data_IF_966357763867
#
_entry.id   IF_966357763867
#
_cell.length_a   1.000
_cell.length_b   1.000
_cell.length_c   1.000
_cell.angle_alpha   90.00
_cell.angle_beta   90.00
_cell.angle_gamma   90.00
#
_symmetry.space_group_name_H-M   'P 1'
#
loop_
_entity.id
_entity.type
_entity.pdbx_description
1 polymer ?
#
# COMPACT_ATOMS: atom_id res chain seq x y z
N UNK A 1 36.77 9.10 -10.04
CA UNK A 1 37.09 9.16 -8.64
C UNK A 1 35.98 10.26 -8.27
N UNK A 2 34.93 9.76 -7.33
CA UNK A 2 34.08 10.96 -6.62
C UNK A 2 32.97 11.89 -6.90
N UNK A 3 31.74 10.94 -7.05
CA UNK A 3 31.08 11.63 -7.02
C UNK A 3 29.97 10.70 -5.64
N UNK A 4 29.88 11.27 -4.73
CA UNK A 4 28.99 10.02 -3.83
C UNK A 4 29.40 10.56 -2.25
N UNK A 5 29.76 12.05 -2.03
CA UNK A 5 29.89 12.36 -0.54
C UNK A 5 28.52 13.30 -0.13
N UNK A 6 28.31 14.35 -1.32
CA UNK A 6 27.03 15.60 -0.74
C UNK A 6 25.87 15.07 -1.20
N UNK A 7 25.29 13.94 -1.64
CA UNK A 7 24.08 13.32 -1.88
C UNK A 7 23.71 12.53 -0.97
N UNK A 8 23.97 11.81 0.60
CA UNK A 8 24.09 11.54 1.68
C UNK A 8 23.88 12.51 2.87
N UNK A 9 24.27 13.54 2.96
CA UNK A 9 24.30 14.64 4.02
C UNK A 9 22.54 15.18 4.01
N UNK A 10 21.86 15.22 3.47
CA UNK A 10 20.30 16.04 3.50
C UNK A 10 19.43 14.79 3.92
N UNK A 11 19.70 13.49 4.97
CA UNK A 11 18.64 12.95 5.45
C UNK A 11 19.01 13.12 7.01
N UNK A 12 18.63 13.81 7.54
CA UNK A 12 18.83 14.06 9.18
C UNK A 12 17.27 13.74 9.43
N UNK A 13 17.04 12.76 9.92
CA UNK A 13 15.81 12.50 10.76
C UNK A 13 16.00 12.72 11.66
N UNK A 14 15.20 14.00 11.77
CA UNK A 14 15.28 15.28 12.56
C UNK A 14 14.13 14.00 13.98
N UNK A 15 14.29 13.73 15.46
CA UNK A 15 13.58 12.89 16.07
C UNK A 15 12.38 14.52 16.77
N UNK A 16 11.50 14.22 16.33
CA UNK A 16 10.07 15.08 16.64
C UNK A 16 9.42 15.07 18.07
N UNK A 17 9.73 16.18 18.80
CA UNK A 17 10.04 16.28 20.20
C UNK A 17 7.84 16.27 20.40
N UNK A 18 6.94 15.45 21.13
CA UNK A 18 5.96 15.59 21.51
C UNK A 18 5.17 16.71 21.78
N UNK A 19 6.29 18.13 21.94
CA UNK A 19 5.52 19.41 22.30
C UNK A 19 5.31 19.84 20.71
N UNK A 20 6.37 19.60 18.97
CA UNK A 20 6.14 19.86 17.66
C UNK A 20 4.94 20.11 17.56
N UNK A 21 3.72 18.53 17.81
CA UNK A 21 2.34 18.29 17.67
C UNK A 21 1.55 19.23 18.00
N UNK A 22 1.61 19.99 19.10
CA UNK A 22 0.67 21.09 19.76
C UNK A 22 0.66 22.11 18.80
N UNK A 23 1.80 22.65 17.97
CA UNK A 23 1.62 23.54 16.50
C UNK A 23 1.30 23.73 15.84
N UNK A 24 0.16 23.08 15.17
CA UNK A 24 -0.88 23.51 14.05
C UNK A 24 -0.15 23.60 12.92
N UNK A 25 0.82 23.19 12.68
CA UNK A 25 1.67 23.77 11.76
C UNK A 25 1.94 22.32 10.76
N UNK A 26 1.66 21.41 11.19
CA UNK A 26 2.24 19.96 9.86
C UNK A 26 0.38 19.92 9.11
N UNK A 27 0.11 20.53 8.10
CA UNK A 27 -0.60 19.92 7.32
C UNK A 27 -0.20 18.81 6.54
N UNK A 28 -0.12 17.28 7.15
CA UNK A 28 0.14 16.13 6.67
C UNK A 28 -0.53 16.07 5.09
N UNK A 29 0.02 16.43 3.90
CA UNK A 29 0.44 16.07 2.68
C UNK A 29 -1.02 16.83 1.97
N UNK A 30 -1.81 17.48 1.60
CA UNK A 30 -2.54 18.25 1.09
C UNK A 30 -1.75 19.65 -0.41
N UNK A 31 -0.68 19.41 -0.74
CA UNK A 31 0.63 20.11 -1.08
C UNK A 31 -0.08 20.54 -2.57
N UNK A 32 -0.23 21.31 -3.44
CA UNK A 32 -0.86 21.32 -4.71
C UNK A 32 0.48 20.13 -5.57
N UNK A 33 1.30 20.30 -5.29
CA UNK A 33 2.41 19.28 -6.11
C UNK A 33 1.74 17.88 -5.86
N UNK A 34 1.37 17.48 -4.72
CA UNK A 34 0.77 15.71 -4.72
C UNK A 34 -0.72 15.90 -5.02
N UNK A 35 -1.49 17.51 -5.27
CA UNK A 35 -2.99 17.11 -6.04
C UNK A 35 -3.03 17.27 -7.45
N UNK A 36 -1.79 17.91 -7.72
CA UNK A 36 -1.65 17.76 -9.54
C UNK A 36 -1.17 16.34 -9.94
N UNK A 37 0.04 15.57 -9.60
CA UNK A 37 -0.11 14.59 -9.45
C UNK A 37 -1.00 13.57 -9.39
N UNK A 38 -1.64 13.51 -8.32
CA UNK A 38 -2.97 12.55 -8.05
C UNK A 38 -4.33 13.29 -9.12
N UNK A 39 -4.25 14.17 -9.68
CA UNK A 39 -5.32 14.30 -10.77
C UNK A 39 -4.80 13.86 -11.84
N UNK A 40 -3.48 13.77 -12.49
CA UNK A 40 -2.93 13.43 -13.78
C UNK A 40 -2.81 12.41 -13.66
N UNK A 41 -2.77 11.10 -12.49
CA UNK A 41 -2.56 9.95 -12.64
C UNK A 41 -4.10 9.80 -12.75
N UNK A 42 -5.32 10.27 -12.23
CA UNK A 42 -6.70 9.63 -11.93
C UNK A 42 -7.35 10.19 -13.39
N UNK A 43 -6.77 11.20 -14.17
CA UNK A 43 -7.31 11.51 -15.54
C UNK A 43 -6.33 10.49 -16.38
N UNK A 44 -5.64 9.69 -16.39
CA UNK A 44 -5.00 8.61 -17.10
C UNK A 44 -5.61 7.60 -16.43
N UNK A 45 -6.64 7.13 -15.62
CA UNK A 45 -6.53 5.90 -15.02
C UNK A 45 -8.01 5.75 -16.08
N UNK A 46 -7.72 4.42 -16.61
CA UNK A 46 -9.09 4.40 -17.86
C UNK A 46 -9.61 3.51 -16.33
N UNK A 47 -10.37 3.77 -15.75
CA UNK A 47 -11.99 3.16 -14.84
C UNK A 47 -12.94 2.23 -15.30
N UNK A 48 -12.17 1.46 -15.84
CA UNK A 48 -13.48 0.18 -16.60
C UNK A 48 -12.51 -1.24 -16.86
N UNK A 49 -12.82 -2.04 -16.50
CA UNK A 49 -12.15 -3.36 -17.04
C UNK A 49 -12.77 -4.80 -16.00
N UNK A 50 -12.40 -5.88 -15.84
CA UNK A 50 -11.94 -6.52 -14.49
C UNK A 50 -10.61 -5.91 -13.80
N UNK A 51 -10.56 -6.07 -12.26
CA UNK A 51 -9.93 -5.53 -11.68
C UNK A 51 -9.17 -6.62 -10.64
N UNK A 52 -8.85 -7.73 -11.59
CA UNK A 52 -7.68 -9.23 -11.06
C UNK A 52 -6.83 -8.93 -9.91
N UNK A 53 -7.14 -8.69 -8.51
CA UNK A 53 -6.39 -8.82 -7.52
C UNK A 53 -5.28 -9.47 -7.64
N UNK A 54 -5.58 -10.62 -7.92
CA UNK A 54 -4.06 -11.41 -8.17
C UNK A 54 -3.48 -11.26 -8.77
N UNK A 55 -3.04 -10.51 -10.14
CA UNK A 55 -2.22 -9.93 -11.26
C UNK A 55 -1.68 -8.39 -10.31
N UNK A 56 -2.42 -7.54 -9.57
CA UNK A 56 -1.56 -6.58 -8.97
C UNK A 56 -0.72 -7.12 -7.70
N UNK A 57 -1.40 -8.06 -6.68
CA UNK A 57 -0.69 -8.68 -6.02
C UNK A 57 0.78 -9.77 -6.59
N UNK A 58 0.74 -9.88 -8.02
CA UNK A 58 1.48 -10.83 -8.25
C UNK A 58 3.00 -9.97 -8.90
N UNK A 59 2.76 -8.55 -9.64
CA UNK A 59 3.25 -7.33 -9.94
C UNK A 59 3.66 -6.87 -8.86
N UNK A 60 3.20 -6.80 -8.01
CA UNK A 60 4.04 -5.89 -6.65
C UNK A 60 5.31 -7.34 -6.26
N UNK A 61 5.19 -8.32 -5.67
CA UNK A 61 5.35 -9.50 -5.59
C UNK A 61 6.98 -9.79 -6.59
N UNK A 62 6.99 -9.52 -7.67
CA UNK A 62 7.55 -10.03 -8.87
C UNK A 62 8.32 -8.35 -8.89
N UNK A 63 7.69 -7.53 -9.44
CA UNK A 63 8.83 -5.96 -10.01
C UNK A 63 8.97 -4.87 -8.30
N UNK A 64 8.35 -5.00 -7.16
CA UNK A 64 8.54 -3.82 -6.67
C UNK A 64 8.75 -4.51 -4.83
N UNK A 65 9.01 -5.75 -4.67
CA UNK A 65 9.06 -5.95 -3.68
C UNK A 65 10.87 -6.56 -3.90
N UNK A 66 11.40 -5.86 -3.73
CA UNK A 66 13.03 -6.09 -3.41
C UNK A 66 13.68 -6.78 -1.75
N UNK A 67 14.45 -8.31 -2.40
CA UNK A 67 14.73 -9.38 -1.16
C UNK A 67 15.81 -8.11 -0.03
N UNK A 68 16.12 -7.18 -0.53
CA UNK A 68 17.42 -6.40 -0.22
C UNK A 68 16.45 -5.32 0.79
N UNK A 69 15.56 -4.86 0.58
CA UNK A 69 14.55 -3.82 1.02
C UNK A 69 12.98 -4.65 1.70
N UNK A 70 13.23 -4.90 3.54
CA UNK A 70 12.65 -5.79 3.88
C UNK A 70 11.27 -5.05 3.95
N UNK A 71 10.00 -5.77 3.26
CA UNK A 71 8.64 -4.86 3.17
C UNK A 71 7.71 -5.94 4.39
N UNK A 72 7.97 -5.02 5.51
CA UNK A 72 7.06 -5.73 6.38
C UNK A 72 5.59 -5.79 6.29
N UNK A 73 4.71 -5.38 5.67
CA UNK A 73 3.30 -5.24 5.33
C UNK A 73 2.64 -4.59 3.96
N UNK A 74 1.67 -5.20 3.38
CA UNK A 74 1.03 -4.89 2.34
C UNK A 74 -0.17 -4.15 2.51
N UNK A 75 -0.66 -3.27 2.02
CA UNK A 75 -2.42 -2.69 2.44
C UNK A 75 -2.40 -3.06 0.76
N UNK A 76 -3.96 -3.77 1.00
CA UNK A 76 -5.27 -4.06 -0.34
C UNK A 76 -6.47 -2.92 0.18
N UNK A 77 -6.80 -1.84 -0.73
CA UNK A 77 -7.75 -1.20 -0.31
C UNK A 77 -8.92 -0.97 -1.60
N UNK A 78 -9.67 -1.49 -1.45
CA UNK A 78 -11.11 -1.23 -2.42
C UNK A 78 -12.11 -1.11 -2.19
N UNK A 79 -13.02 -0.53 -3.12
CA UNK A 79 -14.42 -0.10 -2.83
C UNK A 79 -15.45 -0.76 -2.68
N UNK A 80 -14.99 -2.12 -2.75
CA UNK A 80 -16.15 -3.74 -2.14
C UNK A 80 -15.33 -4.89 -2.55
N UNK A 81 -16.33 -5.79 -3.52
CA UNK A 81 -15.73 -7.27 -3.63
C UNK A 81 -14.75 -7.17 -4.96
N UNK A 82 -13.56 -7.63 -4.55
CA UNK A 82 -12.85 -7.55 -5.55
C UNK A 82 -11.89 -9.17 -5.85
N UNK A 83 -12.65 -9.89 -6.90
CA UNK A 83 -11.80 -10.99 -6.44
C UNK A 83 -12.86 -11.91 -6.43
N UNK A 84 -12.39 -13.62 -6.45
CA UNK A 84 -12.95 -14.26 -5.97
C UNK A 84 -12.10 -15.99 -5.56
N UNK A 85 -12.69 -17.00 -4.94
CA UNK A 85 -11.93 -17.54 -4.02
C UNK A 85 -10.39 -18.49 -4.38
N UNK A 86 -10.61 -17.99 -5.75
CA UNK A 86 -9.55 -19.22 -6.61
C UNK A 86 -8.23 -17.98 -6.42
N UNK A 87 -8.75 -17.13 -6.47
CA UNK A 87 -7.75 -15.81 -6.34
C UNK A 87 -7.13 -16.10 -5.35
N UNK A 88 -7.86 -15.88 -3.91
CA UNK A 88 -7.37 -15.56 -2.27
C UNK A 88 -6.64 -16.73 -2.54
N UNK A 89 -7.05 -18.16 -2.78
CA UNK A 89 -6.06 -19.27 -2.59
C UNK A 89 -4.73 -19.04 -3.34
N UNK A 90 -4.55 -18.59 -4.75
CA UNK A 90 -3.12 -17.74 -5.17
C UNK A 90 -2.54 -16.53 -4.34
N UNK A 91 -3.18 -15.88 -3.85
CA UNK A 91 -2.71 -14.81 -3.32
C UNK A 91 -2.15 -15.15 -1.80
N UNK A 92 -2.79 -16.35 -1.30
CA UNK A 92 -2.00 -17.09 -0.28
C UNK A 92 -0.83 -17.96 -0.67
N UNK A 93 -0.73 -18.20 -1.69
CA UNK A 93 0.44 -19.08 -2.61
C UNK A 93 1.87 -17.97 -2.44
N UNK A 94 1.07 -17.27 -3.38
CA UNK A 94 2.15 -15.96 -3.45
C UNK A 94 3.00 -15.65 -2.49
N UNK A 95 2.76 -15.11 -1.37
CA UNK A 95 2.95 -14.25 -0.41
C UNK A 95 3.78 -16.00 0.94
N UNK A 96 3.68 -17.13 0.44
CA UNK A 96 4.16 -18.34 1.05
C UNK A 96 5.32 -18.13 1.35
N UNK A 97 6.37 -17.61 0.75
CA UNK A 97 7.74 -17.29 1.09
C UNK A 97 8.36 -16.43 1.62
N UNK A 98 7.71 -15.29 1.70
CA UNK A 98 8.00 -14.03 2.08
C UNK A 98 7.33 -13.70 3.53
N UNK A 99 6.10 -14.13 3.99
CA UNK A 99 5.01 -14.33 4.62
C UNK A 99 5.20 -12.80 5.16
N UNK A 100 4.75 -12.19 4.23
CA UNK A 100 4.34 -10.21 4.44
C UNK A 100 2.97 -10.59 4.92
N UNK A 101 2.79 -9.45 5.97
CA UNK A 101 1.21 -9.22 6.59
C UNK A 101 0.63 -8.57 5.68
N UNK A 102 -0.45 -9.14 5.16
CA UNK A 102 -1.63 -8.36 4.30
C UNK A 102 -2.75 -7.57 4.88
N UNK A 103 -2.76 -6.28 5.59
CA UNK A 103 -3.52 -6.14 5.59
C UNK A 103 -4.53 -5.34 4.52
N UNK A 104 -6.15 -5.19 4.53
CA UNK A 104 -7.18 -5.10 3.96
C UNK A 104 -7.83 -3.74 4.21
N UNK A 105 -8.11 -3.37 3.80
CA UNK A 105 -9.18 -1.70 3.78
C UNK A 105 -10.60 -1.75 2.25
N UNK A 106 -12.14 -2.38 3.00
CA UNK A 106 -13.20 -1.73 2.45
C UNK A 106 -13.80 -0.69 2.52
N UNK A 107 -13.85 -0.07 1.74
CA UNK A 107 -14.08 1.72 1.36
C UNK A 107 -15.63 1.18 0.67
N UNK A 108 -16.53 1.32 1.93
CA UNK A 108 -17.73 1.34 1.28
C UNK A 108 -18.15 -0.31 1.13
N UNK A 109 -19.04 -1.21 1.57
CA UNK A 109 -19.36 -2.50 1.44
C UNK A 109 -18.96 -3.28 2.33
N UNK A 110 -19.05 -4.51 2.33
CA UNK A 110 -19.07 -5.82 3.21
C UNK A 110 -18.24 -6.93 2.03
N UNK A 111 -17.05 -7.48 2.27
CA UNK A 111 -16.07 -8.41 1.34
C UNK A 111 -15.85 -9.37 1.95
N UNK A 112 -16.58 -10.35 2.57
CA UNK A 112 -15.89 -11.23 3.22
C UNK A 112 -14.61 -11.68 2.57
N UNK A 113 -14.00 -11.43 1.03
CA UNK A 113 -13.06 -12.14 0.52
C UNK A 113 -11.88 -11.44 0.77
N UNK A 114 -11.97 -10.23 0.74
CA UNK A 114 -10.72 -9.13 1.35
C UNK A 114 -10.56 -9.77 2.94
N UNK A 115 -11.67 -9.80 3.85
CA UNK A 115 -11.53 -10.20 5.28
C UNK A 115 -11.22 -11.68 5.46
N UNK A 116 -11.52 -12.37 4.25
CA UNK A 116 -10.63 -13.86 3.98
C UNK A 116 -9.16 -13.48 3.65
N UNK A 117 -8.63 -12.62 2.61
CA UNK A 117 -7.33 -12.69 2.51
C UNK A 117 -6.41 -12.05 3.69
N UNK A 118 -7.20 -11.05 4.36
CA UNK A 118 -6.11 -10.19 5.62
C UNK A 118 -5.91 -11.37 6.67
N UNK A 119 -6.99 -12.68 7.14
CA UNK A 119 -6.83 -13.76 7.59
C UNK A 119 -6.07 -14.18 7.21
N UNK A 120 -6.07 -15.12 6.03
CA UNK A 120 -5.06 -16.20 5.53
C UNK A 120 -3.65 -15.51 5.30
N UNK A 121 -2.86 -14.23 5.63
CA UNK A 121 -2.22 -13.36 5.81
C UNK A 121 -1.44 -12.76 6.96
N UNK A 122 -1.99 -12.95 8.08
CA UNK A 122 -1.85 -12.83 9.44
C UNK A 122 -1.86 -11.38 9.43
N UNK A 123 -2.53 -10.46 8.78
CA UNK A 123 -3.35 -9.63 8.33
C UNK A 123 -4.65 -8.97 9.57
N UNK A 124 -4.78 -7.64 9.58
CA UNK A 124 -6.54 -7.15 9.81
C UNK A 124 -7.18 -6.15 8.28
N UNK A 125 -8.78 -6.85 8.58
CA UNK A 125 -9.79 -6.27 8.24
C UNK A 125 -10.10 -5.10 8.44
N UNK A 126 -10.22 -3.94 7.71
CA UNK A 126 -10.81 -2.61 8.26
C UNK A 126 -12.18 -2.26 7.20
N UNK A 127 -13.19 -2.24 7.78
CA UNK A 127 -14.31 -1.32 6.83
C UNK A 127 -14.27 -0.07 7.44
N UNK A 128 -14.00 0.56 6.32
CA UNK A 128 -14.78 2.11 6.65
C UNK A 128 -15.92 2.63 5.46
N UNK A 129 -16.64 3.10 6.80
CA UNK A 129 -18.15 3.27 6.13
C UNK A 129 -18.17 5.22 6.00
#
# INVERSE_FOLDING_TARGET
>A
MNHTREALQDRSIKAVDSNDLANNRYSFGNTRSFQSKRSRFLSQKKVGGPTPLYQAMKYSYEEILDPYNPVDTIYVISDGEIGNLDERAKIYMLNSKLRIRINTICIQGRSDFLNGIATDNIGSFYLVN
#
